data_IF_813718708874
#
_entry.id   IF_813718708874
#
_cell.length_a   1.000
_cell.length_b   1.000
_cell.length_c   1.000
_cell.angle_alpha   90.00
_cell.angle_beta   90.00
_cell.angle_gamma   90.00
#
_symmetry.space_group_name_H-M   'P 1'
#
loop_
_entity.id
_entity.type
_entity.pdbx_description
1 polymer ?
#
# COMPACT_ATOMS: atom_id res chain seq x y z
N UNK A 1 2.40 21.55 8.13
CA UNK A 1 2.91 20.57 7.04
C UNK A 1 1.75 20.34 5.93
N UNK A 2 1.76 20.28 4.75
CA UNK A 2 0.69 20.20 3.99
C UNK A 2 0.42 19.00 3.84
N UNK A 3 -1.11 18.49 4.23
CA UNK A 3 -1.99 17.25 4.67
C UNK A 3 -1.69 16.39 3.49
N UNK A 4 -1.27 15.13 3.81
CA UNK A 4 -1.05 13.74 2.47
C UNK A 4 -1.89 13.74 1.98
N UNK A 5 -2.54 14.07 0.69
CA UNK A 5 -3.19 13.85 -0.36
C UNK A 5 -2.80 12.75 -1.30
N UNK A 6 -3.54 11.37 -1.16
CA UNK A 6 -3.22 10.78 -2.24
C UNK A 6 -3.63 11.33 -3.97
N UNK A 7 -2.08 10.66 -4.71
CA UNK A 7 -2.52 10.94 -6.27
C UNK A 7 -3.62 10.18 -6.20
N UNK A 8 -4.56 10.64 -8.05
CA UNK A 8 -5.32 9.67 -8.75
C UNK A 8 -4.54 8.61 -9.01
N UNK A 9 -3.75 8.24 -9.25
CA UNK A 9 -2.45 6.99 -9.32
C UNK A 9 -2.75 6.27 -8.38
N UNK A 10 -2.09 6.99 -7.17
CA UNK A 10 -2.02 5.76 -6.17
C UNK A 10 -3.52 5.11 -5.58
N UNK A 11 -4.54 6.13 -5.96
CA UNK A 11 -5.45 5.61 -5.25
C UNK A 11 -6.69 4.37 -6.75
N UNK A 12 -6.02 4.75 -7.65
CA UNK A 12 -6.33 3.91 -8.61
C UNK A 12 -6.02 2.15 -8.34
N UNK A 13 -4.43 2.26 -8.09
CA UNK A 13 -3.42 1.18 -8.19
C UNK A 13 -4.40 0.32 -6.78
N UNK A 14 -4.85 0.93 -5.55
CA UNK A 14 -5.48 0.50 -4.58
C UNK A 14 -7.01 -0.05 -4.98
N UNK A 15 -7.31 0.49 -5.87
CA UNK A 15 -8.86 -0.06 -6.48
C UNK A 15 -8.41 -1.40 -7.17
N UNK A 16 -7.79 -1.08 -8.08
CA UNK A 16 -7.35 -2.64 -8.56
C UNK A 16 -7.17 -3.61 -7.73
N UNK A 17 -6.21 -3.29 -7.05
CA UNK A 17 -5.83 -4.81 -5.85
C UNK A 17 -7.37 -4.77 -5.06
N UNK A 18 -8.14 -3.89 -4.92
CA UNK A 18 -9.59 -4.22 -4.21
C UNK A 18 -10.57 -5.02 -4.97
N UNK A 19 -10.44 -4.55 -6.25
CA UNK A 19 -11.40 -5.33 -7.33
C UNK A 19 -10.84 -6.65 -7.18
N UNK A 20 -9.77 -7.08 -7.17
CA UNK A 20 -9.42 -8.94 -7.08
C UNK A 20 -9.69 -9.44 -5.54
N UNK A 21 -9.12 -8.46 -4.22
CA UNK A 21 -9.07 -9.00 -3.32
C UNK A 21 -10.20 -8.48 -2.36
N UNK A 22 -11.05 -7.89 -2.49
CA UNK A 22 -12.34 -7.16 -1.48
C UNK A 22 -12.87 -6.40 -3.01
N UNK A 23 -13.60 -6.77 -3.41
CA UNK A 23 -14.53 -5.81 -4.51
C UNK A 23 -15.86 -5.39 -4.05
N UNK A 24 -16.31 -5.26 -2.84
CA UNK A 24 -17.48 -4.97 -2.31
C UNK A 24 -16.67 -3.32 -1.74
N UNK A 25 -15.46 -3.49 -1.49
CA UNK A 25 -15.28 -2.40 -0.98
C UNK A 25 -14.31 -1.54 -2.20
N UNK A 26 -14.09 -2.02 -3.59
CA UNK A 26 -13.25 -1.52 -4.72
C UNK A 26 -14.01 -0.15 -5.16
N UNK A 27 -13.81 0.60 -4.39
CA UNK A 27 -14.44 2.34 -4.74
C UNK A 27 -13.35 3.15 -4.32
N UNK A 28 -13.38 4.06 -5.26
CA UNK A 28 -12.13 5.48 -4.74
C UNK A 28 -12.08 6.14 -3.32
N UNK A 29 -13.37 5.90 -2.73
CA UNK A 29 -13.41 6.52 -0.88
C UNK A 29 -12.83 5.83 -0.46
N UNK A 30 -13.22 4.30 -0.42
CA UNK A 30 -12.29 3.71 0.11
C UNK A 30 -10.93 2.98 0.14
N UNK A 31 -10.34 2.98 -1.06
CA UNK A 31 -8.98 3.38 -1.57
C UNK A 31 -8.32 4.63 -1.06
N UNK A 32 -9.02 5.63 -1.25
CA UNK A 32 -8.46 6.78 -0.30
C UNK A 32 -8.12 7.27 1.11
N UNK A 33 -9.55 6.26 1.86
CA UNK A 33 -9.34 5.81 3.07
C UNK A 33 -8.32 5.35 3.57
N UNK A 34 -7.98 4.12 3.05
CA UNK A 34 -7.36 3.29 3.24
C UNK A 34 -5.34 3.56 2.81
N UNK A 35 -5.45 4.66 2.00
CA UNK A 35 -3.94 5.42 1.97
C UNK A 35 -3.71 6.41 2.39
N UNK A 36 -4.80 7.39 3.30
CA UNK A 36 -4.63 7.86 4.61
C UNK A 36 -4.22 7.45 6.01
N UNK A 37 -4.99 6.00 5.98
CA UNK A 37 -4.93 5.06 7.13
C UNK A 37 -3.56 5.02 7.48
N UNK A 38 -2.79 4.36 6.45
CA UNK A 38 -1.50 3.56 6.07
C UNK A 38 -0.37 4.86 6.17
N UNK A 39 -0.91 5.69 5.81
CA UNK A 39 0.55 7.32 5.58
C UNK A 39 0.37 7.92 7.51
N UNK A 40 -0.78 8.08 7.75
CA UNK A 40 -1.10 8.04 9.98
C UNK A 40 -0.43 7.08 10.54
N UNK A 41 -0.51 5.65 10.06
CA UNK A 41 -0.24 4.45 10.81
C UNK A 41 1.34 4.70 10.77
N UNK A 42 1.85 4.85 9.44
CA UNK A 42 3.08 5.00 9.43
C UNK A 42 4.01 5.88 10.18
N UNK A 43 3.00 7.00 10.28
CA UNK A 43 3.60 8.63 11.14
C UNK A 43 3.59 7.85 12.42
N UNK A 44 2.45 7.27 13.04
CA UNK A 44 2.84 7.00 14.38
C UNK A 44 3.70 5.30 14.43
N UNK A 45 4.33 4.77 13.89
CA UNK A 45 5.05 3.66 13.69
C UNK A 45 6.58 4.11 13.66
N UNK A 46 6.49 5.38 12.90
CA UNK A 46 8.09 5.97 12.34
C UNK A 46 8.01 6.84 13.76
N UNK A 47 7.42 7.20 14.58
CA UNK A 47 7.29 7.77 15.95
C UNK A 47 7.94 6.58 16.89
N UNK A 48 7.86 5.37 16.72
CA UNK A 48 8.39 4.47 17.42
C UNK A 48 9.42 3.71 16.91
N UNK A 49 9.54 3.06 15.71
CA UNK A 49 10.82 2.46 15.45
C UNK A 49 10.72 2.78 14.06
N UNK A 50 11.83 3.54 13.61
CA UNK A 50 12.06 3.67 12.62
C UNK A 50 12.61 2.65 11.16
N UNK A 51 12.96 1.16 11.95
CA UNK A 51 13.42 -0.12 11.17
C UNK A 51 12.24 -0.56 11.08
N UNK A 52 11.10 -0.49 11.94
CA UNK A 52 9.79 -1.30 11.75
C UNK A 52 9.00 0.00 10.22
N UNK A 53 9.36 1.12 10.60
CA UNK A 53 8.78 1.67 8.97
C UNK A 53 9.10 1.32 7.70
N UNK A 54 10.12 0.94 7.67
CA UNK A 54 10.83 0.54 6.52
C UNK A 54 10.47 -0.56 6.04
N UNK A 55 10.83 -1.57 7.07
CA UNK A 55 10.26 -3.27 6.96
C UNK A 55 8.78 -3.10 6.21
N UNK A 56 7.72 -2.16 6.72
CA UNK A 56 6.54 -2.11 6.03
C UNK A 56 6.44 -1.59 4.82
N UNK A 57 7.19 -0.50 4.82
CA UNK A 57 7.35 0.56 3.32
C UNK A 57 7.93 -0.54 2.29
N UNK A 58 9.17 -1.27 2.87
CA UNK A 58 9.32 -2.53 1.97
C UNK A 58 8.30 -3.42 1.57
N UNK A 59 7.29 -4.00 2.27
CA UNK A 59 6.01 -5.08 2.07
C UNK A 59 5.21 -4.49 1.15
N UNK A 60 5.14 -2.99 1.44
CA UNK A 60 3.97 -2.63 0.23
C UNK A 60 4.50 -2.67 -1.06
N UNK A 61 5.97 -2.25 -1.48
CA UNK A 61 6.44 -2.03 -2.37
C UNK A 61 6.44 -3.35 -3.08
N UNK A 62 6.61 -4.40 -2.33
CA UNK A 62 7.03 -6.16 -2.77
C UNK A 62 5.04 -6.01 -3.45
N UNK A 63 4.22 -5.42 -3.51
CA UNK A 63 3.17 -5.55 -4.08
C UNK A 63 2.63 -4.09 -5.11
N UNK A 64 3.51 -4.26 -6.21
CA UNK A 64 2.71 -5.34 -7.09
C UNK A 64 3.39 -6.04 -8.01
N UNK A 65 3.24 -7.18 -8.81
CA UNK A 65 3.87 -7.99 -9.59
C UNK A 65 4.99 -8.38 -9.02
N UNK A 66 4.72 -10.16 -8.37
CA UNK A 66 5.62 -10.66 -8.69
C UNK A 66 5.19 -12.42 -8.88
N UNK A 67 4.07 -12.53 -9.67
CA UNK A 67 4.62 -13.61 -10.60
C UNK A 67 5.49 -13.86 -11.10
N UNK A 68 6.86 -14.33 -10.70
CA UNK A 68 8.20 -14.75 -11.21
C UNK A 68 8.47 -16.41 -10.63
N UNK A 69 7.86 -17.02 -11.25
CA UNK A 69 8.03 -18.48 -10.83
C UNK A 69 9.56 -18.67 -10.77
N UNK A 70 9.27 -19.70 -10.23
CA UNK A 70 10.62 -20.28 -9.41
C UNK A 70 12.35 -20.27 -10.31
N UNK A 71 13.37 -19.42 -10.21
CA UNK A 71 14.82 -20.38 -10.22
C UNK A 71 14.63 -21.65 -9.96
N UNK A 72 14.43 -22.43 -10.96
CA UNK A 72 15.24 -23.73 -10.72
C UNK A 72 16.46 -23.78 -11.32
N UNK A 73 17.45 -23.70 -10.76
CA UNK A 73 19.22 -23.84 -11.43
C UNK A 73 19.42 -25.16 -12.25
N UNK A 74 20.33 -24.75 -12.97
CA UNK A 74 21.32 -26.30 -13.26
C UNK A 74 22.38 -26.12 -12.80
#
# INVERSE_FOLDING_TARGET
>A
MPGFIPTDEEIAAIVRDLEINDPENANRDYARQQLIRMKLGYRDIGHVDEGLLEKQKEQFKKKPTDSKTDDISD
#
